data_IF_376484753691
#
_entry.id   IF_376484753691
#
_cell.length_a   1.000
_cell.length_b   1.000
_cell.length_c   1.000
_cell.angle_alpha   90.00
_cell.angle_beta   90.00
_cell.angle_gamma   90.00
#
_symmetry.space_group_name_H-M   'P 1'
#
loop_
_entity.id
_entity.type
_entity.pdbx_description
1 polymer ?
#
# COMPACT_ATOMS: atom_id res chain seq x y z
N UNK A 1 15.39 0.54 10.40
CA UNK A 1 14.22 1.75 10.34
C UNK A 1 13.35 0.86 11.58
N UNK A 2 13.48 1.38 12.71
CA UNK A 2 12.57 0.87 13.79
C UNK A 2 11.27 0.84 13.43
N UNK A 3 10.68 0.06 14.46
CA UNK A 3 9.03 -0.18 14.28
C UNK A 3 8.00 0.50 14.20
N UNK A 4 8.31 1.70 15.41
CA UNK A 4 7.53 2.76 14.88
C UNK A 4 7.68 3.57 13.70
N UNK A 5 9.18 4.13 13.56
CA UNK A 5 8.91 4.46 12.27
C UNK A 5 8.44 4.03 11.22
N UNK A 6 8.56 2.82 11.12
CA UNK A 6 7.17 2.00 9.82
C UNK A 6 6.20 2.24 10.01
N UNK A 7 5.59 2.40 11.04
CA UNK A 7 4.14 1.99 11.60
C UNK A 7 3.45 3.48 10.92
N UNK A 8 4.48 4.60 11.67
CA UNK A 8 4.20 5.82 11.11
C UNK A 8 3.86 6.18 9.48
N UNK A 9 5.21 5.84 8.86
CA UNK A 9 5.36 5.73 7.55
C UNK A 9 4.02 5.05 6.59
N UNK A 10 3.63 4.05 7.29
CA UNK A 10 2.55 3.35 6.99
C UNK A 10 1.27 4.12 6.82
N UNK A 11 0.88 4.57 8.00
CA UNK A 11 -0.01 5.10 8.54
C UNK A 11 -0.09 6.73 7.48
N UNK A 12 0.82 7.52 7.17
CA UNK A 12 0.80 8.36 6.51
C UNK A 12 0.39 8.15 5.09
N UNK A 13 1.08 7.17 4.35
CA UNK A 13 0.19 6.62 3.13
C UNK A 13 -1.17 6.37 3.16
N UNK A 14 -1.47 5.08 4.36
CA UNK A 14 -3.06 5.54 4.20
C UNK A 14 -3.82 6.86 4.30
N UNK A 15 -2.95 7.95 5.24
CA UNK A 15 -4.01 9.56 5.00
C UNK A 15 -3.76 10.26 3.98
N UNK A 16 -2.68 9.32 3.01
CA UNK A 16 -2.52 10.05 1.83
C UNK A 16 -3.71 9.95 0.51
N UNK A 17 -3.87 8.44 0.84
CA UNK A 17 -4.92 7.33 0.14
C UNK A 17 -6.72 7.82 0.51
N UNK A 18 -6.69 8.55 1.43
CA UNK A 18 -8.22 8.98 2.02
C UNK A 18 -8.54 7.00 3.08
N UNK A 19 -7.50 6.17 3.27
CA UNK A 19 -8.09 5.24 3.90
C UNK A 19 -7.69 4.71 5.11
N UNK A 20 -6.53 6.00 5.52
CA UNK A 20 -6.43 5.74 7.31
C UNK A 20 -8.12 5.85 8.60
N UNK A 21 -8.88 6.30 8.14
CA UNK A 21 -10.27 6.14 8.70
C UNK A 21 -10.62 4.76 8.47
N UNK A 22 -10.71 4.61 7.59
CA UNK A 22 -11.35 3.17 7.38
C UNK A 22 -10.63 2.14 7.86
N UNK A 23 -9.39 1.94 7.37
CA UNK A 23 -8.26 1.04 8.77
C UNK A 23 -8.81 1.24 10.26
N UNK A 24 -8.50 2.09 10.56
CA UNK A 24 -8.97 2.81 12.53
C UNK A 24 -10.15 2.11 12.73
N UNK A 25 -11.09 2.14 11.66
CA UNK A 25 -12.37 0.94 12.37
C UNK A 25 -12.30 0.41 11.84
N UNK A 26 -12.14 -0.25 11.16
CA UNK A 26 -12.12 -1.59 11.05
C UNK A 26 -11.54 -2.36 12.04
N UNK A 27 -10.01 -1.64 12.48
CA UNK A 27 -9.59 -2.19 14.05
C UNK A 27 -10.24 -2.00 14.88
N UNK A 28 -10.54 -1.59 15.20
CA UNK A 28 -11.95 -1.75 16.23
C UNK A 28 -13.50 -2.47 16.36
N UNK A 29 -13.53 -2.46 14.92
CA UNK A 29 -14.68 -4.17 14.80
C UNK A 29 -14.12 -4.84 15.07
N UNK A 30 -12.86 -5.19 15.12
CA UNK A 30 -12.41 -6.57 14.81
C UNK A 30 -11.66 -6.58 16.53
N UNK A 31 -11.48 -5.51 17.13
CA UNK A 31 -10.65 -5.76 18.54
C UNK A 31 -9.23 -5.84 18.33
N UNK A 32 -8.68 -5.01 17.34
CA UNK A 32 -7.46 -4.96 17.25
C UNK A 32 -6.63 -4.55 17.43
N UNK A 33 -5.04 -4.38 17.97
CA UNK A 33 -4.47 -2.80 18.24
C UNK A 33 -4.06 -2.84 16.69
N UNK A 34 -3.39 -0.90 16.56
CA UNK A 34 -2.48 -0.71 15.60
C UNK A 34 -1.07 -0.42 15.58
N UNK A 35 -0.66 -1.49 15.09
CA UNK A 35 0.66 -2.38 15.10
C UNK A 35 0.82 -2.95 13.54
N UNK A 36 2.39 -3.49 13.16
CA UNK A 36 2.86 -3.49 11.78
C UNK A 36 2.33 -4.21 11.11
N UNK A 37 1.76 -5.43 11.87
CA UNK A 37 1.18 -6.36 11.24
C UNK A 37 -0.10 -6.46 10.62
N UNK A 38 -1.20 -5.30 11.54
CA UNK A 38 -2.42 -5.20 11.00
C UNK A 38 -1.94 -4.13 9.83
N UNK A 39 -1.14 -3.17 9.77
CA UNK A 39 -1.35 -2.23 9.02
C UNK A 39 -1.19 -2.92 7.64
N UNK A 40 0.11 -3.88 7.54
CA UNK A 40 0.38 -4.46 6.51
C UNK A 40 -0.31 -5.41 6.16
N UNK A 41 -1.93 -6.50 6.71
CA UNK A 41 -2.76 -6.90 6.08
C UNK A 41 -3.76 -6.06 5.33
N UNK A 42 -4.03 -4.84 6.23
CA UNK A 42 -5.12 -3.84 5.55
C UNK A 42 -4.24 -3.75 4.29
N UNK A 43 -2.77 -3.32 3.73
CA UNK A 43 -2.39 -3.05 2.60
C UNK A 43 -2.92 -3.97 1.71
N UNK A 44 -2.34 -5.23 1.99
CA UNK A 44 -2.56 -6.58 0.61
C UNK A 44 -4.04 -6.57 0.31
N UNK A 45 -4.70 -5.98 1.14
CA UNK A 45 -6.41 -6.73 1.39
C UNK A 45 -6.78 -5.62 0.76
N UNK A 46 -6.77 -4.28 0.37
CA UNK A 46 -7.18 -3.23 0.55
C UNK A 46 -6.49 -2.02 -0.54
N UNK A 47 -5.55 -2.05 -0.64
CA UNK A 47 -4.42 -1.09 -1.42
C UNK A 47 -3.90 -1.95 -2.37
N UNK A 48 -4.55 -1.70 -3.56
CA UNK A 48 -3.73 -2.16 -5.12
C UNK A 48 -3.53 -0.40 -5.91
N UNK A 49 -2.16 0.03 -5.93
CA UNK A 49 -1.75 1.05 -6.54
C UNK A 49 -0.81 0.73 -6.87
N UNK A 50 -0.30 1.71 -8.22
CA UNK A 50 1.15 1.56 -8.71
C UNK A 50 2.30 2.21 -8.10
N UNK A 51 3.08 1.99 -7.75
CA UNK A 51 4.35 3.07 -7.23
C UNK A 51 4.67 4.19 -7.46
N UNK A 52 4.79 3.98 -9.10
CA UNK A 52 5.30 5.00 -9.41
C UNK A 52 4.43 6.06 -10.14
N UNK A 53 2.79 5.84 -9.97
CA UNK A 53 2.11 6.84 -9.75
C UNK A 53 1.54 7.22 -8.79
N UNK A 54 2.11 6.50 -7.89
CA UNK A 54 1.66 7.16 -6.12
C UNK A 54 2.64 7.90 -5.52
N UNK A 55 4.07 7.73 -6.11
CA UNK A 55 5.20 8.67 -5.96
C UNK A 55 5.31 10.02 -6.61
N UNK A 56 4.60 9.88 -7.89
CA UNK A 56 4.04 11.53 -8.70
C UNK A 56 3.04 12.16 -8.15
N UNK A 57 1.88 11.26 -7.93
CA UNK A 57 0.86 11.72 -7.02
C UNK A 57 -0.33 12.24 -8.34
N UNK A 58 -0.16 11.22 -9.00
CA UNK A 58 -1.05 11.00 -9.70
C UNK A 58 -1.67 9.64 -10.05
N UNK A 59 -2.58 8.75 -9.38
CA UNK A 59 -2.85 7.52 -8.90
C UNK A 59 -4.19 7.34 -9.18
N UNK A 60 -4.08 5.72 -9.33
CA UNK A 60 -5.49 5.01 -9.69
C UNK A 60 -5.34 3.85 -8.67
N UNK A 61 -6.25 3.97 -7.57
CA UNK A 61 -6.79 2.92 -6.89
C UNK A 61 -7.67 1.78 -7.35
N UNK A 62 -6.94 0.77 -7.40
CA UNK A 62 -8.01 -0.25 -8.30
C UNK A 62 -8.61 -1.31 -7.05
N UNK A 63 -9.67 -1.65 -7.76
CA UNK A 63 -10.70 -2.40 -6.57
C UNK A 63 -10.54 -3.31 -5.88
N UNK A 64 -9.63 -4.81 -6.90
CA UNK A 64 -8.81 -5.90 -6.78
C UNK A 64 -7.67 -6.09 -7.14
N UNK A 65 -7.06 -6.59 -6.81
CA UNK A 65 -5.90 -7.29 -7.58
C UNK A 65 -5.76 -7.96 -8.94
N UNK A 66 -6.59 -8.15 -9.51
CA UNK A 66 -6.92 -9.18 -10.76
C UNK A 66 -7.00 -7.86 -11.37
N UNK A 67 -7.86 -6.63 -11.46
CA UNK A 67 -7.60 -5.82 -12.30
C UNK A 67 -6.36 -4.67 -12.40
N UNK A 68 -5.55 -4.37 -11.24
CA UNK A 68 -4.48 -3.98 -10.66
C UNK A 68 -3.21 -4.86 -11.41
N UNK A 69 -3.63 -5.87 -11.24
CA UNK A 69 -2.26 -7.10 -12.11
C UNK A 69 -2.66 -6.87 -14.14
N UNK A 70 -4.15 -6.51 -14.34
CA UNK A 70 -4.32 -6.29 -15.48
C UNK A 70 -3.99 -5.03 -16.07
N UNK A 71 -3.70 -4.17 -15.22
CA UNK A 71 -3.38 -2.59 -15.31
C UNK A 71 -1.71 -3.05 -15.52
N UNK A 72 -1.16 -3.28 -14.67
CA UNK A 72 0.63 -3.15 -15.07
C UNK A 72 1.11 -4.26 -16.08
N UNK A 73 0.21 -5.10 -16.71
CA UNK A 73 0.13 -6.22 -18.09
C UNK A 73 0.38 -5.03 -19.12
N UNK A 74 -0.60 -4.09 -19.06
CA UNK A 74 -1.06 -3.15 -20.02
C UNK A 74 -0.37 -1.79 -19.71
N UNK A 75 0.51 -1.30 -19.45
CA UNK A 75 0.97 -0.67 -18.72
C UNK A 75 2.14 -0.47 -18.06
N UNK A 76 3.19 -1.16 -18.57
CA UNK A 76 4.45 -1.39 -17.92
C UNK A 76 5.32 -0.50 -16.88
N UNK A 77 5.11 1.26 -17.78
CA UNK A 77 6.04 2.43 -17.25
C UNK A 77 5.36 2.21 -15.93
N UNK A 78 3.80 1.58 -15.27
CA UNK A 78 3.37 1.99 -13.95
C UNK A 78 4.38 0.92 -12.94
N UNK A 79 4.82 -0.06 -13.88
CA UNK A 79 5.53 -1.28 -12.66
C UNK A 79 7.31 -0.43 -12.18
N UNK A 80 7.07 -0.35 -11.22
CA UNK A 80 8.49 -0.04 -10.24
C UNK A 80 9.25 -1.73 -10.22
N UNK A 81 10.63 -1.48 -10.32
CA UNK A 81 11.69 -2.67 -10.15
C UNK A 81 11.54 -2.58 -8.48
N UNK A 82 11.30 -4.20 -8.43
CA UNK A 82 11.53 -4.53 -6.95
C UNK A 82 12.26 -4.14 -6.12
N UNK A 83 13.77 -4.13 -6.78
CA UNK A 83 15.03 -3.69 -5.75
C UNK A 83 14.85 -1.99 -5.64
N UNK A 84 14.60 -1.09 -6.62
CA UNK A 84 14.04 0.23 -6.85
C UNK A 84 13.12 0.94 -5.45
N UNK A 85 11.98 -0.11 -5.54
CA UNK A 85 10.72 0.13 -4.46
C UNK A 85 10.94 -0.11 -2.97
N UNK A 86 12.06 -1.27 -2.63
CA UNK A 86 12.65 -1.38 -1.46
C UNK A 86 13.46 -0.46 -0.92
N UNK A 87 14.45 -0.02 -1.55
CA UNK A 87 15.46 1.29 -1.68
C UNK A 87 15.17 2.95 -1.00
N UNK A 88 13.57 2.67 -1.61
CA UNK A 88 13.01 3.81 -1.75
C UNK A 88 11.53 4.36 -0.46
N UNK A 89 11.80 2.89 0.22
CA UNK A 89 10.76 2.66 0.86
C UNK A 89 8.92 2.24 0.66
N UNK A 90 9.24 1.83 -0.63
CA UNK A 90 7.87 1.64 -1.18
C UNK A 90 7.85 0.13 -0.57
N UNK A 91 8.35 -0.57 -0.18
CA UNK A 91 7.90 -1.96 0.07
C UNK A 91 6.51 -2.61 0.68
N UNK A 92 5.82 -1.91 1.14
CA UNK A 92 4.17 -2.18 1.31
C UNK A 92 3.08 -2.36 0.02
N UNK A 93 3.64 -1.50 -0.92
CA UNK A 93 2.63 -1.56 -2.21
C UNK A 93 3.22 -2.77 -2.87
N UNK A 94 4.37 -3.11 -2.75
CA UNK A 94 5.07 -4.38 -3.63
C UNK A 94 4.44 -5.90 -3.26
N UNK A 95 3.72 -6.29 -2.50
CA UNK A 95 2.76 -7.14 -1.58
C UNK A 95 1.91 -7.89 -2.93
N UNK A 96 2.09 -9.30 -2.96
CA UNK A 96 1.48 -10.39 -4.00
C UNK A 96 1.47 -9.78 -5.46
N UNK A 97 2.79 -9.00 -6.10
CA UNK A 97 3.15 -8.72 -7.41
C UNK A 97 4.28 -9.45 -7.72
N UNK A 98 5.61 -9.46 -6.80
CA UNK A 98 6.05 -10.53 -6.88
C UNK A 98 6.53 -10.96 -5.61
#
# INVERSE_FOLDING_TARGET
MTKNKTLKLYGSYLKKLNHYKIYIDSLKKEKKDNNITNIKKYFNNNIFISINEFHVGNYNLFNNLGEFRQYLKTTPSAMKPRQEAKQEGYKIFLRKLF
#
